data_IF_321644293413
#
_entry.id   IF_321644293413
#
_cell.length_a   1.000
_cell.length_b   1.000
_cell.length_c   1.000
_cell.angle_alpha   90.00
_cell.angle_beta   90.00
_cell.angle_gamma   90.00
#
_symmetry.space_group_name_H-M   'P 1'
#
loop_
_entity.id
_entity.type
_entity.pdbx_description
1 polymer ?
#
# COMPACT_ATOMS: atom_id res chain seq x y z
N UNK A 1 30.32 -1.32 16.12
CA UNK A 1 29.53 -0.65 17.11
C UNK A 1 29.61 0.85 16.66
N UNK A 2 28.91 1.17 15.81
CA UNK A 2 28.80 2.66 15.29
C UNK A 2 28.19 2.94 13.86
N UNK A 3 26.86 3.63 14.15
CA UNK A 3 25.47 3.56 12.93
C UNK A 3 25.73 4.94 12.47
N UNK A 4 26.44 5.18 10.99
CA UNK A 4 26.32 6.42 10.28
C UNK A 4 25.19 6.81 9.28
N UNK A 5 24.20 7.29 9.75
CA UNK A 5 23.41 8.06 9.06
C UNK A 5 23.82 9.35 8.60
N UNK A 6 23.56 9.84 7.48
CA UNK A 6 22.96 10.95 6.59
C UNK A 6 22.98 11.00 5.04
N UNK A 7 21.48 11.24 5.48
CA UNK A 7 21.20 11.86 3.93
C UNK A 7 21.38 13.23 4.35
N UNK A 8 21.96 13.90 3.12
CA UNK A 8 22.15 15.48 2.63
C UNK A 8 20.87 15.91 2.45
N UNK A 9 20.31 17.04 2.49
CA UNK A 9 18.88 18.17 2.45
C UNK A 9 19.74 18.85 1.89
N UNK A 10 19.14 18.73 0.25
CA UNK A 10 19.74 20.33 -0.55
C UNK A 10 18.17 20.60 -1.02
N UNK A 11 17.81 21.71 -0.61
CA UNK A 11 16.90 22.95 -0.54
C UNK A 11 17.39 23.34 -2.39
N UNK A 12 16.31 22.72 -3.14
CA UNK A 12 15.91 23.56 -4.09
C UNK A 12 14.69 24.75 -4.68
N UNK A 13 14.67 26.13 -4.08
CA UNK A 13 13.31 26.73 -4.70
C UNK A 13 13.30 26.72 -5.98
N UNK A 14 12.07 26.12 -6.19
CA UNK A 14 11.26 26.42 -7.96
C UNK A 14 9.83 26.93 -7.49
N UNK A 15 9.90 28.39 -8.56
CA UNK A 15 8.57 28.99 -9.07
C UNK A 15 7.81 27.72 -9.28
N UNK A 16 6.66 28.54 -9.24
CA UNK A 16 5.28 27.60 -9.34
C UNK A 16 4.34 28.06 -10.86
N UNK A 17 4.65 27.09 -11.73
CA UNK A 17 3.90 27.68 -13.09
C UNK A 17 2.78 26.08 -13.07
N UNK A 18 1.69 26.54 -13.50
CA UNK A 18 0.14 25.78 -13.30
C UNK A 18 -0.27 25.24 -14.33
N UNK A 19 0.17 24.00 -14.96
CA UNK A 19 -0.50 23.44 -16.09
C UNK A 19 -1.67 22.04 -15.75
N UNK A 20 -2.82 23.61 -15.82
CA UNK A 20 -4.06 22.75 -15.60
C UNK A 20 -4.50 21.53 -16.29
N UNK A 21 -4.54 20.68 -16.03
CA UNK A 21 -4.58 19.60 -16.76
C UNK A 21 -6.55 19.17 -16.30
N UNK A 22 -7.31 19.00 -17.56
CA UNK A 22 -8.64 18.30 -17.57
C UNK A 22 -8.64 17.42 -16.55
N UNK A 23 -9.18 17.67 -15.21
CA UNK A 23 -10.11 16.59 -14.20
C UNK A 23 -11.36 16.67 -14.53
N UNK A 24 -12.42 15.85 -13.99
CA UNK A 24 -13.50 16.25 -14.10
C UNK A 24 -13.79 17.12 -12.95
N UNK A 25 -14.53 18.06 -12.88
CA UNK A 25 -15.07 19.36 -11.40
C UNK A 25 -15.46 18.55 -10.49
N UNK A 26 -15.76 17.18 -10.98
CA UNK A 26 -16.20 15.89 -10.01
C UNK A 26 -15.24 15.49 -8.94
N UNK A 27 -14.09 15.02 -9.31
CA UNK A 27 -13.07 14.31 -8.74
C UNK A 27 -12.17 15.63 -7.79
N UNK A 28 -12.07 16.15 -8.20
CA UNK A 28 -11.50 17.76 -7.51
C UNK A 28 -12.01 17.95 -6.15
N UNK A 29 -13.39 18.28 -6.57
CA UNK A 29 -15.11 18.31 -5.78
C UNK A 29 -14.55 17.24 -4.42
N UNK A 30 -14.92 16.29 -4.87
CA UNK A 30 -14.95 14.65 -4.04
C UNK A 30 -13.68 14.77 -3.21
N UNK A 31 -12.17 14.62 -3.92
CA UNK A 31 -11.31 14.50 -3.01
C UNK A 31 -10.97 15.96 -1.66
N UNK A 32 -11.83 17.02 -2.38
CA UNK A 32 -11.94 18.03 -1.67
C UNK A 32 -12.80 17.95 -0.47
N UNK A 33 -13.81 17.40 -0.62
CA UNK A 33 -15.15 17.43 0.30
C UNK A 33 -14.97 16.23 0.95
N UNK A 34 -13.90 15.32 0.59
CA UNK A 34 -13.38 14.27 1.79
C UNK A 34 -12.16 14.64 2.75
N UNK A 35 -11.59 15.93 2.27
CA UNK A 35 -10.46 15.94 2.91
C UNK A 35 -11.32 17.44 3.80
N UNK A 36 -12.27 17.51 3.53
CA UNK A 36 -13.29 18.36 4.27
C UNK A 36 -14.22 18.18 5.21
N UNK A 37 -14.28 16.41 5.81
CA UNK A 37 -15.40 15.84 6.21
C UNK A 37 -14.36 15.36 7.74
N UNK A 38 -13.90 16.63 8.25
CA UNK A 38 -13.60 17.06 10.04
C UNK A 38 -14.53 15.89 10.99
N UNK A 39 -14.02 15.32 11.69
CA UNK A 39 -14.95 15.29 12.84
C UNK A 39 -15.42 16.26 13.71
N UNK A 40 -16.18 16.46 14.17
CA UNK A 40 -16.62 17.96 15.07
C UNK A 40 -16.37 17.89 16.40
N UNK A 41 -16.07 16.66 16.45
CA UNK A 41 -16.20 15.91 18.63
C UNK A 41 -14.83 15.33 18.99
N UNK A 42 -13.93 15.74 18.53
CA UNK A 42 -12.65 15.88 19.52
C UNK A 42 -11.80 17.03 19.48
N UNK A 43 -12.07 17.84 20.40
CA UNK A 43 -11.42 18.78 21.30
C UNK A 43 -10.47 18.71 22.03
N UNK A 44 -9.42 18.43 21.48
CA UNK A 44 -7.46 18.38 22.15
C UNK A 44 -6.58 17.79 21.27
N UNK A 45 -5.75 18.03 20.23
CA UNK A 45 -4.45 17.51 20.05
C UNK A 45 -4.81 16.33 19.06
N UNK A 46 -5.18 16.85 17.11
CA UNK A 46 -4.41 16.20 16.63
C UNK A 46 -4.23 17.13 15.85
N UNK A 47 -2.33 16.66 15.37
CA UNK A 47 -2.45 17.60 13.92
C UNK A 47 -2.98 17.91 12.92
N UNK A 48 -3.26 19.55 12.46
CA UNK A 48 -4.14 19.63 12.07
C UNK A 48 -3.74 18.85 10.28
N UNK A 49 -4.54 18.20 9.37
CA UNK A 49 -3.63 18.34 7.77
C UNK A 49 -2.62 19.10 7.32
N UNK A 50 -2.86 20.70 8.04
CA UNK A 50 -2.12 21.75 7.52
C UNK A 50 -0.61 21.36 8.24
N UNK A 51 -0.49 20.96 9.11
CA UNK A 51 0.68 20.85 9.67
C UNK A 51 1.18 19.78 9.12
N UNK A 52 0.80 18.87 8.87
CA UNK A 52 1.63 17.83 8.09
C UNK A 52 1.85 17.90 6.68
N UNK A 53 0.75 18.56 6.02
CA UNK A 53 1.24 19.32 4.64
C UNK A 53 2.59 20.15 4.72
N UNK A 54 2.73 21.26 5.47
CA UNK A 54 3.77 21.87 5.90
C UNK A 54 5.66 21.14 5.90
N UNK A 55 5.24 19.83 6.79
CA UNK A 55 6.25 19.10 7.11
C UNK A 55 6.64 18.45 5.76
N UNK A 56 5.85 18.01 4.64
CA UNK A 56 5.88 17.19 3.37
C UNK A 56 6.13 18.21 2.18
N UNK A 57 6.21 20.01 2.69
CA UNK A 57 6.31 20.55 1.78
C UNK A 57 5.18 21.47 1.03
N UNK A 58 4.32 20.27 1.58
CA UNK A 58 2.89 20.66 0.43
C UNK A 58 2.35 22.50 1.16
N UNK A 59 2.80 23.67 0.71
CA UNK A 59 2.01 24.72 1.50
C UNK A 59 0.58 24.63 1.27
N UNK A 60 -0.69 25.54 1.81
CA UNK A 60 -1.97 25.36 1.72
C UNK A 60 -2.83 26.56 0.75
N UNK A 61 -2.25 26.41 -0.06
CA UNK A 61 -2.59 26.66 -1.66
C UNK A 61 -2.22 25.96 -3.10
N UNK A 62 -1.90 24.67 -2.70
CA UNK A 62 -2.04 23.48 -4.03
C UNK A 62 -3.13 22.66 -4.15
N UNK A 63 -3.87 22.68 -5.24
CA UNK A 63 -4.89 22.06 -4.88
C UNK A 63 -4.38 20.48 -5.67
N UNK A 64 -4.64 19.53 -4.43
CA UNK A 64 -4.32 18.36 -4.50
C UNK A 64 -4.75 17.59 -6.13
N UNK A 65 -3.67 17.69 -6.95
CA UNK A 65 -4.36 17.56 -8.43
C UNK A 65 -2.75 17.08 -9.04
N UNK A 66 -2.25 16.24 -8.34
CA UNK A 66 -1.01 15.51 -9.92
C UNK A 66 -0.39 14.24 -9.59
N UNK A 67 -0.75 13.04 -9.64
CA UNK A 67 -0.88 11.88 -9.20
C UNK A 67 -1.11 11.20 -10.12
N UNK A 68 -2.49 11.41 -10.93
CA UNK A 68 -3.04 10.40 -11.81
C UNK A 68 -2.64 10.62 -13.11
N UNK A 69 -1.39 10.71 -13.92
CA UNK A 69 -0.66 11.12 -14.91
C UNK A 69 -0.07 9.68 -15.74
N UNK A 70 0.12 9.44 -16.69
CA UNK A 70 1.85 8.77 -17.27
C UNK A 70 2.44 9.48 -16.97
N UNK A 71 4.04 8.91 -16.60
CA UNK A 71 4.93 9.35 -16.15
C UNK A 71 5.21 10.37 -17.62
N UNK A 72 5.38 11.71 -17.56
CA UNK A 72 5.32 12.79 -18.14
C UNK A 72 6.95 12.30 -18.87
N UNK A 73 6.90 12.06 -20.11
CA UNK A 73 7.72 12.29 -20.96
C UNK A 73 7.86 13.44 -21.54
N UNK A 74 7.24 14.86 -20.77
CA UNK A 74 7.07 15.90 -21.18
C UNK A 74 9.12 16.72 -21.39
N UNK A 75 9.71 16.53 -22.48
CA UNK A 75 11.19 17.61 -22.41
C UNK A 75 10.38 19.07 -22.66
N UNK A 76 10.48 19.80 -21.18
CA UNK A 76 10.53 21.04 -21.67
C UNK A 76 10.81 21.78 -22.66
N UNK A 77 9.50 22.45 -23.13
CA UNK A 77 9.51 23.15 -24.61
C UNK A 77 9.71 24.65 -24.39
N UNK A 78 10.84 25.06 -23.87
CA UNK A 78 11.38 26.21 -23.26
C UNK A 78 10.95 27.24 -24.18
N UNK A 79 10.36 28.53 -24.33
CA UNK A 79 10.91 29.73 -24.76
C UNK A 79 11.90 29.47 -25.62
N UNK A 80 12.75 29.70 -26.33
CA UNK A 80 13.61 29.48 -27.45
C UNK A 80 15.06 29.83 -26.88
N UNK A 81 15.15 31.22 -25.66
CA UNK A 81 15.75 31.71 -25.33
C UNK A 81 16.53 30.86 -24.19
N UNK A 82 15.20 30.38 -23.56
CA UNK A 82 15.55 29.84 -21.69
C UNK A 82 16.16 28.43 -22.40
N UNK A 83 15.50 27.80 -23.15
CA UNK A 83 15.86 26.36 -23.77
C UNK A 83 17.67 26.34 -23.51
N UNK A 84 18.16 27.57 -24.75
CA UNK A 84 19.34 27.58 -25.14
C UNK A 84 20.47 28.05 -23.80
N UNK A 85 19.40 28.46 -22.81
CA UNK A 85 20.68 29.00 -21.53
C UNK A 85 20.81 27.89 -20.71
N UNK A 86 19.64 27.38 -20.44
CA UNK A 86 19.94 26.20 -19.43
C UNK A 86 20.57 25.06 -20.15
N UNK A 87 20.65 24.89 -21.18
CA UNK A 87 21.47 24.10 -22.15
C UNK A 87 22.96 24.16 -22.24
N UNK A 88 23.15 25.46 -22.36
CA UNK A 88 24.34 25.82 -21.98
C UNK A 88 24.71 25.87 -20.57
N UNK A 89 24.15 26.13 -19.79
CA UNK A 89 24.14 26.10 -18.25
C UNK A 89 24.39 24.84 -17.74
N UNK A 90 23.85 23.96 -18.33
CA UNK A 90 23.43 22.10 -17.82
C UNK A 90 25.40 21.81 -18.84
N UNK A 91 25.32 22.24 -20.17
CA UNK A 91 26.48 22.00 -20.91
C UNK A 91 27.75 22.66 -20.16
N UNK A 92 27.58 23.96 -20.03
CA UNK A 92 28.94 24.45 -18.84
C UNK A 92 29.42 23.42 -17.57
N UNK A 93 27.97 23.75 -17.11
CA UNK A 93 28.67 22.57 -15.83
C UNK A 93 28.99 21.33 -16.10
N UNK A 94 28.58 20.92 -17.11
CA UNK A 94 28.79 19.28 -17.23
C UNK A 94 30.54 19.18 -17.99
N UNK A 95 31.00 20.54 -18.42
CA UNK A 95 31.88 21.01 -18.56
C UNK A 95 33.08 21.20 -17.96
N UNK A 96 32.47 21.74 -16.83
CA UNK A 96 33.40 22.01 -15.46
C UNK A 96 33.65 21.21 -14.54
N UNK A 97 32.38 19.97 -14.81
CA UNK A 97 32.99 18.96 -13.84
C UNK A 97 33.55 17.78 -14.80
N UNK A 98 33.54 18.05 -15.95
CA UNK A 98 34.36 17.43 -16.87
C UNK A 98 36.26 17.67 -17.28
N UNK A 99 36.14 19.27 -16.72
CA UNK A 99 37.65 19.85 -16.64
C UNK A 99 38.42 19.44 -15.39
N UNK A 100 37.50 19.86 -14.11
CA UNK A 100 37.99 19.16 -12.57
C UNK A 100 38.29 18.19 -12.97
N UNK A 101 37.27 16.93 -13.65
CA UNK A 101 37.82 15.34 -13.56
C UNK A 101 38.82 14.88 -14.26
N UNK A 102 39.51 16.26 -15.39
CA UNK A 102 40.79 15.96 -15.86
C UNK A 102 41.89 16.26 -14.76
N UNK A 103 41.62 17.79 -14.87
CA UNK A 103 42.71 18.25 -13.74
C UNK A 103 42.75 17.92 -12.49
N UNK A 104 42.05 16.85 -11.31
CA UNK A 104 42.17 16.44 -10.47
C UNK A 104 42.37 15.19 -10.49
N UNK A 105 42.94 14.43 -11.73
CA UNK A 105 42.76 13.00 -12.19
C UNK A 105 41.27 12.33 -12.19
N UNK A 106 40.81 11.31 -12.91
CA UNK A 106 39.72 11.25 -12.86
C UNK A 106 39.52 10.53 -11.63
N UNK A 107 38.96 11.11 -10.72
CA UNK A 107 38.13 10.00 -9.41
C UNK A 107 37.25 8.88 -10.23
N UNK A 108 38.11 7.61 -10.75
CA UNK A 108 37.41 6.57 -11.02
C UNK A 108 36.39 6.20 -10.36
N UNK A 109 34.99 6.76 -10.80
CA UNK A 109 33.58 5.51 -10.13
C UNK A 109 34.18 4.42 -9.61
N UNK A 110 35.15 4.16 -8.22
CA UNK A 110 35.34 2.53 -8.29
C UNK A 110 34.11 2.35 -7.74
N UNK A 111 33.47 1.40 -8.50
CA UNK A 111 32.31 0.51 -7.91
C UNK A 111 32.82 0.30 -6.51
N UNK A 112 31.57 0.30 -5.65
CA UNK A 112 31.91 0.34 -4.27
C UNK A 112 31.89 -1.44 -4.19
N UNK A 113 32.39 -2.25 -5.25
CA UNK A 113 32.70 -3.78 -4.94
C UNK A 113 33.87 -3.81 -6.20
N UNK A 114 34.82 -4.24 -5.53
CA UNK A 114 36.14 -4.89 -5.89
C UNK A 114 35.70 -6.23 -7.15
N UNK A 115 36.58 -6.11 -7.96
CA UNK A 115 36.41 -6.93 -8.91
C UNK A 115 36.14 -8.51 -8.98
N UNK A 116 36.56 -8.85 -7.69
CA UNK A 116 35.97 -10.59 -7.07
C UNK A 116 35.06 -10.42 -7.08
N UNK A 117 34.28 -9.78 -6.33
CA UNK A 117 33.25 -9.47 -5.79
C UNK A 117 31.85 -9.20 -6.86
N UNK A 118 32.38 -8.75 -7.80
CA UNK A 118 31.64 -8.54 -9.01
C UNK A 118 31.32 -9.63 -9.66
N UNK A 119 32.34 -10.63 -10.07
CA UNK A 119 32.58 -11.70 -10.29
C UNK A 119 31.87 -13.04 -9.87
N UNK A 120 31.96 -12.36 -8.14
CA UNK A 120 30.76 -13.92 -7.62
C UNK A 120 29.66 -13.36 -7.76
N UNK A 121 29.32 -11.82 -7.80
CA UNK A 121 27.90 -11.99 -8.03
C UNK A 121 27.38 -12.61 -9.44
N UNK A 122 28.22 -12.64 -10.50
CA UNK A 122 28.12 -13.37 -11.63
C UNK A 122 27.85 -14.21 -11.65
N UNK A 123 28.60 -14.87 -10.72
CA UNK A 123 28.92 -16.48 -10.75
C UNK A 123 27.72 -17.10 -10.06
N UNK A 124 26.98 -15.91 -9.37
CA UNK A 124 25.87 -16.84 -8.21
C UNK A 124 24.75 -16.54 -8.82
N UNK A 125 24.42 -15.31 -10.01
CA UNK A 125 23.66 -15.25 -11.02
C UNK A 125 23.07 -16.27 -12.02
N UNK A 126 24.34 -17.18 -12.29
CA UNK A 126 24.79 -17.98 -13.59
C UNK A 126 24.00 -19.30 -12.52
N UNK A 127 23.97 -19.76 -11.17
CA UNK A 127 23.67 -20.69 -10.84
C UNK A 127 21.94 -20.81 -10.60
N UNK A 128 21.34 -21.76 -11.74
CA UNK A 128 19.82 -21.82 -11.87
C UNK A 128 19.75 -23.11 -11.22
N UNK A 129 20.10 -23.46 -9.77
CA UNK A 129 19.52 -24.06 -8.88
C UNK A 129 19.03 -23.65 -7.72
N UNK A 130 19.81 -22.18 -7.60
CA UNK A 130 19.33 -21.63 -6.52
C UNK A 130 18.15 -20.29 -6.46
N UNK A 131 17.53 -19.71 -5.77
CA UNK A 131 16.14 -18.72 -6.10
C UNK A 131 16.58 -17.81 -4.69
N UNK A 132 17.25 -16.27 -4.81
CA UNK A 132 17.77 -14.96 -4.24
C UNK A 132 16.21 -14.46 -3.62
N UNK A 133 15.82 -14.76 -2.46
CA UNK A 133 14.78 -13.38 -2.09
C UNK A 133 15.00 -12.98 -1.11
N UNK A 134 14.66 -11.59 -0.58
CA UNK A 134 14.49 -11.31 0.88
C UNK A 134 13.72 -11.74 1.37
N UNK A 135 13.48 -12.13 3.28
CA UNK A 135 12.93 -12.83 3.55
C UNK A 135 11.97 -12.11 3.91
N UNK A 136 10.31 -12.29 4.57
CA UNK A 136 9.50 -11.78 5.04
C UNK A 136 9.67 -10.81 6.03
N UNK A 137 10.25 -10.84 6.78
CA UNK A 137 10.43 -10.23 8.28
C UNK A 137 12.04 -9.77 8.48
N UNK A 138 12.99 -8.83 8.72
CA UNK A 138 13.81 -8.65 9.53
C UNK A 138 15.05 -8.16 8.12
N UNK A 139 14.91 -8.00 6.97
CA UNK A 139 15.45 -7.40 6.10
C UNK A 139 16.43 -8.22 5.79
N UNK A 140 16.81 -9.66 6.15
CA UNK A 140 17.91 -10.90 5.61
C UNK A 140 17.43 -11.42 4.36
N UNK A 141 18.31 -11.54 3.63
CA UNK A 141 18.46 -12.02 2.19
C UNK A 141 18.72 -14.04 2.25
N UNK A 142 17.74 -14.42 1.66
CA UNK A 142 17.30 -15.86 1.62
C UNK A 142 18.18 -16.11 0.49
N UNK A 143 18.78 -17.66 0.63
CA UNK A 143 19.18 -18.61 -0.67
C UNK A 143 18.88 -19.53 -0.12
N UNK A 144 17.85 -20.21 -0.88
CA UNK A 144 17.14 -21.47 -1.02
C UNK A 144 17.02 -22.13 -2.61
N UNK A 145 17.05 -23.55 -2.52
CA UNK A 145 17.31 -24.60 -3.81
C UNK A 145 15.86 -23.89 -4.21
N UNK A 146 16.10 -23.99 -6.17
CA UNK A 146 15.16 -23.78 -6.78
C UNK A 146 13.73 -24.08 -6.74
N UNK A 147 13.99 -26.04 -6.46
CA UNK A 147 13.46 -27.04 -6.36
C UNK A 147 12.24 -26.80 -5.32
N UNK A 148 12.57 -26.52 -4.06
CA UNK A 148 11.90 -26.34 -2.25
C UNK A 148 11.16 -25.40 -2.90
N UNK A 149 11.52 -24.13 -3.24
CA UNK A 149 11.11 -22.67 -3.66
C UNK A 149 9.86 -22.89 -4.57
N UNK A 150 9.78 -23.41 -5.47
CA UNK A 150 8.76 -24.11 -6.32
C UNK A 150 7.93 -24.80 -5.99
N UNK A 151 8.16 -25.51 -4.97
CA UNK A 151 7.47 -26.86 -4.35
C UNK A 151 6.81 -26.02 -3.55
N UNK A 152 7.12 -25.21 -2.57
CA UNK A 152 6.41 -24.09 -1.49
C UNK A 152 5.44 -23.39 -2.26
N UNK A 153 5.76 -22.98 -3.24
CA UNK A 153 4.88 -22.12 -4.43
C UNK A 153 3.08 -23.01 -4.61
N UNK A 154 3.63 -24.54 -5.66
CA UNK A 154 3.05 -25.58 -5.75
C UNK A 154 2.24 -26.32 -4.18
N UNK A 155 2.58 -26.27 -3.21
CA UNK A 155 2.13 -26.68 -2.19
C UNK A 155 0.57 -25.75 -1.79
N UNK A 156 0.75 -24.23 -2.22
CA UNK A 156 0.08 -23.52 -1.70
C UNK A 156 -1.26 -23.62 -3.05
N UNK A 157 -1.17 -23.85 -4.27
CA UNK A 157 -2.01 -23.71 -5.23
C UNK A 157 -2.63 -24.84 -5.56
N UNK A 158 -2.37 -26.39 -4.15
CA UNK A 158 -2.87 -27.18 -4.27
C UNK A 158 -4.41 -26.88 -3.71
N UNK A 159 -4.72 -25.61 -2.70
CA UNK A 159 -5.58 -24.81 -2.21
C UNK A 159 -6.23 -24.93 -2.79
N UNK A 160 -7.57 -26.11 -3.68
CA UNK A 160 -8.73 -25.58 -4.32
C UNK A 160 -9.68 -24.29 -4.07
N UNK A 161 -10.01 -24.00 -2.67
CA UNK A 161 -10.61 -22.87 -2.13
C UNK A 161 -10.33 -21.42 -2.68
N UNK A 162 -8.40 -21.41 -2.22
CA UNK A 162 -8.13 -20.27 -2.62
C UNK A 162 -7.55 -20.19 -4.14
N UNK A 163 -7.16 -20.68 -4.62
CA UNK A 163 -6.87 -21.05 -6.25
C UNK A 163 -7.15 -21.90 -7.14
N UNK A 164 -7.69 -21.31 -8.50
CA UNK A 164 -8.40 -21.95 -9.49
C UNK A 164 -7.32 -21.78 -10.44
N UNK A 165 -7.00 -22.93 -11.26
CA UNK A 165 -6.05 -23.13 -12.71
C UNK A 165 -7.05 -22.79 -13.71
N UNK A 166 -6.56 -21.78 -14.54
CA UNK A 166 -7.29 -21.44 -16.05
C UNK A 166 -6.73 -22.23 -17.10
N UNK A 167 -7.77 -22.75 -17.56
CA UNK A 167 -7.70 -23.46 -18.72
C UNK A 167 -6.64 -22.74 -20.06
N UNK A 168 -6.90 -21.59 -20.52
CA UNK A 168 -6.15 -20.43 -21.17
C UNK A 168 -5.90 -19.01 -20.88
N UNK A 169 -4.91 -18.37 -21.53
CA UNK A 169 -4.83 -16.88 -21.30
C UNK A 169 -6.30 -15.90 -20.86
N UNK A 170 -5.99 -15.60 -19.89
CA UNK A 170 -7.58 -14.95 -19.53
C UNK A 170 -7.53 -13.16 -19.83
N UNK A 171 -5.70 -12.81 -20.33
CA UNK A 171 -5.64 -11.11 -20.67
C UNK A 171 -6.32 -10.65 -21.46
N UNK A 172 -6.67 -11.03 -22.44
CA UNK A 172 -7.16 -10.31 -23.74
C UNK A 172 -8.95 -10.30 -23.27
N UNK A 173 -9.17 -11.48 -22.57
CA UNK A 173 -10.79 -10.63 -21.79
C UNK A 173 -10.83 -9.88 -21.10
N UNK A 174 -10.10 -10.27 -19.92
CA UNK A 174 -10.04 -9.27 -19.17
C UNK A 174 -9.38 -7.65 -19.43
N UNK A 175 -8.82 -7.46 -20.20
CA UNK A 175 -8.06 -6.01 -21.21
C UNK A 175 -9.54 -5.68 -21.51
N UNK A 176 -10.19 -6.50 -22.62
CA UNK A 176 -11.83 -6.14 -23.27
C UNK A 176 -12.58 -5.53 -22.43
N UNK A 177 -12.55 -6.40 -20.84
CA UNK A 177 -13.77 -6.15 -19.89
C UNK A 177 -13.43 -4.47 -19.33
N UNK A 178 -12.17 -4.61 -19.14
CA UNK A 178 -11.89 -3.38 -18.76
C UNK A 178 -12.03 -2.14 -19.67
N UNK A 179 -12.04 -2.73 -20.95
CA UNK A 179 -12.11 -1.61 -22.05
C UNK A 179 -13.45 -1.30 -22.33
N UNK A 180 -14.53 -1.70 -21.80
CA UNK A 180 -15.54 -1.60 -21.95
C UNK A 180 -16.50 -1.26 -20.38
N UNK A 181 -15.80 -1.20 -19.50
CA UNK A 181 -15.99 -0.95 -18.33
C UNK A 181 -15.91 0.50 -18.22
N UNK A 182 -14.76 0.97 -18.65
CA UNK A 182 -14.10 2.04 -18.89
C UNK A 182 -15.11 2.80 -19.74
N UNK A 183 -15.55 2.63 -20.60
CA UNK A 183 -16.29 3.29 -22.47
C UNK A 183 -17.89 3.76 -21.41
N UNK A 184 -18.38 2.47 -20.43
CA UNK A 184 -19.74 2.78 -19.43
C UNK A 184 -19.75 4.29 -19.25
N UNK A 185 -18.61 3.93 -18.20
CA UNK A 185 -18.85 5.45 -17.27
C UNK A 185 -18.17 6.28 -17.87
N UNK A 186 -17.29 6.73 -18.99
CA UNK A 186 -16.89 7.79 -19.71
C UNK A 186 -18.45 8.15 -20.07
N UNK A 187 -19.06 7.04 -21.05
CA UNK A 187 -20.84 7.75 -21.56
C UNK A 187 -21.26 8.40 -20.73
N UNK A 188 -21.44 8.36 -19.34
CA UNK A 188 -22.12 8.48 -18.15
C UNK A 188 -21.11 9.61 -17.60
N UNK A 189 -20.06 10.55 -18.44
CA UNK A 189 -19.61 11.44 -17.64
C UNK A 189 -18.54 11.68 -16.55
N UNK A 190 -18.35 10.01 -16.05
CA UNK A 190 -17.81 10.04 -14.70
C UNK A 190 -16.42 9.64 -15.02
N UNK A 191 -15.96 10.00 -16.27
CA UNK A 191 -14.42 9.16 -16.45
C UNK A 191 -14.05 10.22 -17.55
N UNK A 192 -13.29 10.77 -17.61
CA UNK A 192 -12.81 12.02 -18.72
C UNK A 192 -11.59 10.86 -19.38
N UNK A 193 -11.65 11.72 -20.81
CA UNK A 193 -10.63 10.86 -21.83
C UNK A 193 -9.20 10.52 -20.84
N UNK A 194 -8.43 11.65 -20.35
CA UNK A 194 -7.66 11.06 -19.71
C UNK A 194 -7.18 10.23 -18.55
N UNK A 195 -8.13 9.87 -17.93
CA UNK A 195 -8.38 9.19 -17.17
C UNK A 195 -8.55 8.14 -17.70
N UNK A 196 -9.47 7.66 -18.59
CA UNK A 196 -9.31 6.27 -19.58
C UNK A 196 -8.34 5.80 -19.92
N UNK A 197 -7.37 6.62 -20.66
CA UNK A 197 -6.11 6.88 -21.00
C UNK A 197 -4.84 6.21 -19.71
N UNK A 198 -5.30 6.73 -18.89
CA UNK A 198 -4.21 6.48 -17.97
C UNK A 198 -4.51 4.83 -17.24
N UNK A 199 -6.35 4.67 -17.30
CA UNK A 199 -6.69 3.49 -16.38
C UNK A 199 -6.54 2.38 -17.41
N UNK A 200 -6.53 2.53 -19.07
CA UNK A 200 -6.53 1.27 -19.43
C UNK A 200 -4.91 1.49 -20.35
N UNK A 201 -4.48 -0.19 -19.84
CA UNK A 201 -3.19 -0.49 -20.30
C UNK A 201 -3.59 -1.65 -22.09
N UNK A 202 -2.70 -1.02 -23.25
CA UNK A 202 -3.11 -1.44 -24.49
C UNK A 202 -1.75 -2.58 -24.13
N UNK A 203 -0.78 -2.89 -23.54
CA UNK A 203 0.60 -3.74 -23.89
C UNK A 203 0.50 -4.54 -22.40
N UNK A 204 -0.77 -5.21 -21.39
CA UNK A 204 -0.48 -5.83 -20.32
C UNK A 204 0.69 -7.06 -20.31
N UNK A 205 1.15 -6.84 -19.54
CA UNK A 205 2.48 -7.67 -18.86
C UNK A 205 1.57 -8.58 -18.32
N UNK A 206 1.91 -10.39 -18.08
CA UNK A 206 1.37 -11.11 -17.25
C UNK A 206 1.86 -11.00 -16.10
N UNK A 207 0.86 -11.17 -14.68
CA UNK A 207 1.03 -10.98 -13.65
C UNK A 207 2.23 -12.18 -13.40
N UNK A 208 2.58 -12.15 -12.13
CA UNK A 208 3.72 -13.13 -11.74
C UNK A 208 3.57 -13.24 -10.26
N UNK A 209 3.48 -14.47 -9.65
CA UNK A 209 3.64 -15.01 -8.55
C UNK A 209 5.32 -15.20 -8.02
N UNK A 210 5.09 -15.05 -6.57
CA UNK A 210 6.53 -15.04 -6.19
C UNK A 210 6.53 -15.36 -4.23
N UNK A 211 6.91 -16.26 -3.71
CA UNK A 211 7.11 -16.06 -2.46
C UNK A 211 8.52 -15.28 -1.44
N UNK A 212 7.76 -14.64 -0.37
CA UNK A 212 8.84 -14.06 0.32
C UNK A 212 8.79 -15.15 1.72
N UNK A 213 10.04 -15.36 2.38
CA UNK A 213 10.46 -16.74 3.26
C UNK A 213 9.90 -16.23 4.65
N UNK A 214 8.83 -17.09 5.32
CA UNK A 214 8.81 -16.56 6.59
C UNK A 214 10.17 -17.43 7.61
N UNK A 215 11.64 -16.94 7.49
CA UNK A 215 12.42 -17.35 8.29
C UNK A 215 12.40 -17.59 9.92
N UNK A 216 11.35 -16.46 10.46
CA UNK A 216 11.26 -16.60 11.72
C UNK A 216 10.02 -17.31 12.20
N UNK A 217 9.43 -18.59 11.41
CA UNK A 217 8.59 -19.48 12.01
C UNK A 217 9.42 -21.18 11.81
N UNK A 218 9.34 -21.97 12.89
CA UNK A 218 9.88 -22.74 13.02
C UNK A 218 9.34 -23.88 12.16
N UNK A 219 10.36 -24.31 10.98
CA UNK A 219 9.97 -25.19 10.08
C UNK A 219 11.23 -25.61 9.41
N UNK A 220 11.74 -26.81 8.97
CA UNK A 220 12.56 -27.37 8.32
C UNK A 220 12.77 -26.39 6.69
N UNK A 221 11.74 -26.08 6.55
CA UNK A 221 11.43 -25.57 5.53
C UNK A 221 10.92 -24.04 5.69
N UNK A 222 11.25 -22.56 5.16
CA UNK A 222 10.26 -21.38 5.83
C UNK A 222 9.39 -21.57 4.67
N UNK A 223 7.49 -21.88 5.46
CA UNK A 223 6.38 -20.86 4.53
C UNK A 223 6.85 -19.92 3.68
N UNK A 224 6.01 -20.11 2.73
CA UNK A 224 5.60 -18.35 1.80
C UNK A 224 5.20 -17.23 1.84
N UNK A 225 5.31 -16.54 2.12
CA UNK A 225 4.30 -15.24 1.81
C UNK A 225 4.31 -15.33 0.28
N UNK A 226 2.94 -15.20 -0.33
CA UNK A 226 2.73 -15.14 -1.78
C UNK A 226 2.63 -13.93 -2.04
N UNK A 227 3.28 -13.36 -2.66
CA UNK A 227 2.88 -11.81 -3.38
C UNK A 227 2.73 -12.00 -5.52
N UNK A 228 1.87 -11.75 -5.69
CA UNK A 228 1.27 -11.20 -7.18
C UNK A 228 2.18 -10.01 -7.24
N UNK A 229 2.95 -10.11 -8.53
CA UNK A 229 3.68 -9.17 -9.16
C UNK A 229 2.82 -8.87 -10.51
N UNK A 230 1.70 -7.70 -10.06
CA UNK A 230 1.22 -6.98 -10.87
C UNK A 230 1.95 -5.94 -11.83
N UNK A 231 2.62 -5.74 -11.66
CA UNK A 231 3.66 -4.42 -12.42
C UNK A 231 3.10 -4.42 -14.38
N UNK A 232 2.64 -3.36 -14.52
CA UNK A 232 2.06 -2.94 -16.13
C UNK A 232 1.00 -4.26 -16.28
N UNK A 233 0.47 -4.98 -15.61
CA UNK A 233 -0.93 -6.02 -15.71
C UNK A 233 -1.90 -5.15 -15.66
N UNK A 234 -3.00 -5.72 -16.68
CA UNK A 234 -4.18 -4.90 -17.24
C UNK A 234 -5.07 -4.48 -15.89
N UNK A 235 -4.77 -4.57 -14.61
CA UNK A 235 -5.86 -4.21 -12.96
C UNK A 235 -4.45 -3.81 -12.68
N UNK A 236 -3.18 -3.20 -12.68
CA UNK A 236 -2.51 -2.53 -12.24
C UNK A 236 -3.04 -0.84 -12.06
N UNK A 237 -3.43 0.01 -13.62
CA UNK A 237 -3.52 1.73 -12.63
C UNK A 237 -5.32 1.23 -12.16
N UNK A 238 -6.28 0.59 -12.31
CA UNK A 238 -7.12 0.47 -11.56
C UNK A 238 -6.76 0.27 -10.34
N UNK A 239 -6.07 -0.26 -10.12
CA UNK A 239 -5.93 -0.79 -8.67
C UNK A 239 -4.83 0.84 -7.95
N UNK A 240 -4.57 1.47 -8.86
CA UNK A 240 -3.90 2.79 -8.34
C UNK A 240 -4.60 3.62 -8.27
N UNK A 241 -5.72 3.57 -8.75
CA UNK A 241 -6.78 4.79 -8.95
C UNK A 241 -8.04 4.28 -7.93
N UNK A 242 -8.64 3.23 -7.61
CA UNK A 242 -9.05 2.79 -6.46
C UNK A 242 -8.47 3.55 -4.60
N UNK A 243 -7.14 2.93 -4.74
CA UNK A 243 -6.23 3.39 -4.05
C UNK A 243 -6.50 4.59 -3.31
N UNK A 244 -6.26 5.83 -4.55
CA UNK A 244 -6.07 6.71 -4.21
C UNK A 244 -7.27 7.54 -3.66
N UNK A 245 -8.59 7.32 -3.95
CA UNK A 245 -10.23 7.78 -3.34
C UNK A 245 -10.57 6.43 -1.89
N UNK A 246 -9.18 5.29 -1.38
CA UNK A 246 -9.88 4.92 -0.38
C UNK A 246 -9.26 5.10 0.59
N UNK A 247 -7.68 5.90 0.30
CA UNK A 247 -6.74 5.77 1.37
C UNK A 247 -7.42 7.61 2.47
N UNK A 248 -8.12 8.43 2.30
CA UNK A 248 -8.84 9.35 2.65
C UNK A 248 -9.60 8.81 3.66
N UNK A 249 -10.70 7.71 3.46
CA UNK A 249 -10.96 6.76 4.48
C UNK A 249 -10.75 6.26 5.35
N UNK A 250 -9.52 5.77 4.90
CA UNK A 250 -8.50 5.05 5.87
C UNK A 250 -7.66 5.90 6.77
N UNK A 251 -7.16 6.99 6.51
CA UNK A 251 -6.29 8.17 7.45
C UNK A 251 -7.31 8.71 8.44
N UNK A 252 -8.73 8.56 8.19
CA UNK A 252 -9.93 8.67 8.99
C UNK A 252 -10.59 8.25 9.86
N UNK A 253 -10.11 6.60 9.74
CA UNK A 253 -10.28 5.51 10.39
C UNK A 253 -9.50 5.96 12.11
N UNK A 254 -10.65 5.62 13.12
CA UNK A 254 -10.37 6.09 14.51
C UNK A 254 -9.23 5.49 15.20
N UNK A 255 -8.93 4.20 14.74
CA UNK A 255 -7.67 3.39 14.95
C UNK A 255 -6.71 3.43 13.65
N UNK A 256 -6.38 4.55 12.96
CA UNK A 256 -5.79 4.58 12.26
C UNK A 256 -4.25 4.77 12.73
N UNK A 257 -3.16 3.87 12.13
CA UNK A 257 -2.02 4.35 12.72
C UNK A 257 -1.33 4.58 11.25
N UNK A 258 0.12 5.61 11.41
CA UNK A 258 0.92 6.08 10.16
C UNK A 258 1.63 5.14 10.15
N UNK A 259 2.46 4.91 11.08
CA UNK A 259 3.95 4.50 10.99
C UNK A 259 4.27 4.17 12.51
N UNK A 260 5.13 3.19 13.09
CA UNK A 260 6.14 3.02 13.85
C UNK A 260 6.04 4.17 15.02
N UNK A 261 6.79 5.49 14.48
CA UNK A 261 6.84 6.51 15.41
C UNK A 261 5.55 7.24 15.53
N UNK A 262 4.28 7.00 14.95
CA UNK A 262 3.29 7.89 16.00
C UNK A 262 2.44 6.80 16.16
N UNK A 263 2.80 5.63 16.90
CA UNK A 263 2.27 4.06 17.89
C UNK A 263 2.93 5.00 19.21
N UNK A 264 3.94 5.12 18.74
CA UNK A 264 5.47 5.20 20.00
C UNK A 264 5.11 6.86 20.21
N UNK A 265 4.36 7.20 19.95
CA UNK A 265 3.95 8.85 20.53
C UNK A 265 2.23 8.71 21.11
N UNK A 266 1.27 7.47 20.63
CA UNK A 266 0.18 7.36 21.20
C UNK A 266 0.81 6.94 22.59
N UNK A 267 1.45 5.90 22.47
CA UNK A 267 1.94 5.20 23.70
C UNK A 267 2.32 6.12 24.73
N UNK A 268 3.46 6.85 24.26
CA UNK A 268 4.04 7.83 25.32
C UNK A 268 2.98 9.20 25.85
N UNK A 269 2.09 9.05 25.49
CA UNK A 269 0.83 10.40 25.81
C UNK A 269 -0.21 9.61 26.58
N UNK A 270 0.09 8.03 26.77
CA UNK A 270 -1.15 7.13 27.61
C UNK A 270 -0.84 7.75 28.73
N UNK A 271 -1.91 7.65 29.82
CA UNK A 271 -1.67 7.81 31.41
C UNK A 271 -1.46 6.22 31.63
N UNK A 272 -0.74 5.76 32.27
CA UNK A 272 0.06 4.67 32.74
C UNK A 272 -0.05 4.55 34.27
N UNK A 273 -1.07 5.67 35.12
CA UNK A 273 -0.91 5.11 36.53
C UNK A 273 -2.13 4.20 37.12
N UNK A 274 -2.57 3.41 36.44
CA UNK A 274 -3.57 2.86 36.48
C UNK A 274 -3.06 1.32 36.29
N UNK A 275 -3.26 0.07 37.35
CA UNK A 275 -3.29 -1.11 36.99
C UNK A 275 -3.49 -1.65 34.98
N UNK A 276 -2.45 -1.62 34.11
CA UNK A 276 -2.75 -1.83 32.73
C UNK A 276 -2.66 -3.48 32.64
N UNK A 277 -3.11 -4.07 31.09
CA UNK A 277 -2.91 -5.23 30.35
C UNK A 277 -2.41 -4.61 29.76
N UNK A 278 -1.18 -5.40 28.89
CA UNK A 278 -1.49 -5.67 27.55
C UNK A 278 -1.34 -6.68 26.38
N UNK A 279 -2.51 -6.74 25.65
CA UNK A 279 -3.36 -7.80 24.69
C UNK A 279 -2.86 -7.56 23.53
N UNK A 280 -1.87 -8.51 23.02
CA UNK A 280 -1.92 -8.67 21.62
C UNK A 280 -2.98 -9.71 21.16
N UNK A 281 -3.55 -9.16 19.77
CA UNK A 281 -4.26 -9.71 18.81
C UNK A 281 -3.81 -10.10 17.54
N UNK A 282 -3.79 -11.34 16.84
CA UNK A 282 -3.02 -11.41 15.28
C UNK A 282 -4.27 -11.88 14.48
N UNK A 283 -4.18 -11.33 13.52
CA UNK A 283 -5.07 -11.54 12.53
C UNK A 283 -4.63 -12.47 11.62
N UNK A 284 -5.12 -14.12 11.42
CA UNK A 284 -4.79 -14.98 10.90
C UNK A 284 -4.94 -14.67 8.89
N UNK A 285 -3.96 -14.39 8.39
CA UNK A 285 -4.17 -14.32 7.00
C UNK A 285 -5.04 -13.55 6.58
N UNK A 286 -4.95 -12.38 6.85
CA UNK A 286 -6.19 -10.93 6.43
C UNK A 286 -6.59 -11.06 5.34
N UNK A 287 -5.68 -10.59 4.47
CA UNK A 287 -6.07 -10.56 2.46
C UNK A 287 -6.85 -11.77 1.95
N UNK A 288 -6.21 -13.14 2.11
CA UNK A 288 -6.60 -14.09 1.60
C UNK A 288 -7.74 -14.57 2.22
N UNK A 289 -8.44 -14.29 3.77
CA UNK A 289 -9.16 -14.47 4.35
C UNK A 289 -10.53 -13.30 4.00
N UNK A 290 -10.53 -12.01 3.67
CA UNK A 290 -11.29 -11.11 3.67
C UNK A 290 -12.76 -11.53 2.67
N UNK A 291 -13.86 -12.23 3.06
CA UNK A 291 -15.17 -12.31 2.30
C UNK A 291 -15.27 -11.13 1.20
N UNK A 292 -15.40 -11.52 -0.43
CA UNK A 292 -15.74 -10.25 -1.06
C UNK A 292 -16.66 -9.90 -0.84
N UNK A 293 -17.95 -10.14 -0.43
CA UNK A 293 -19.26 -9.46 -0.87
C UNK A 293 -19.22 -8.79 0.29
N UNK A 294 -18.90 -9.07 1.46
CA UNK A 294 -18.89 -8.25 3.28
C UNK A 294 -17.67 -7.42 3.34
N UNK A 295 -16.47 -7.36 2.22
CA UNK A 295 -15.42 -6.57 2.03
C UNK A 295 -15.84 -5.32 1.11
N UNK A 296 -16.79 -5.58 0.16
CA UNK A 296 -17.38 -4.92 -0.49
C UNK A 296 -18.43 -3.78 0.35
N UNK A 297 -19.00 -4.49 1.17
CA UNK A 297 -20.65 -3.94 1.92
C UNK A 297 -19.78 -2.71 3.05
N UNK A 298 -18.56 -3.15 3.41
CA UNK A 298 -17.33 -2.99 3.89
C UNK A 298 -16.97 -1.04 3.75
N UNK A 299 -16.68 -1.13 2.64
CA UNK A 299 -16.32 -0.23 1.36
C UNK A 299 -17.48 0.61 1.02
N UNK A 300 -18.69 0.15 0.85
CA UNK A 300 -19.92 0.86 0.45
C UNK A 300 -20.08 1.83 1.85
N UNK A 301 -19.97 1.08 2.84
CA UNK A 301 -20.40 1.88 4.06
C UNK A 301 -19.77 3.06 4.46
N UNK A 302 -18.20 3.07 3.96
CA UNK A 302 -17.48 4.33 4.37
C UNK A 302 -18.02 5.62 3.07
N UNK A 303 -18.32 4.73 1.83
CA UNK A 303 -18.25 5.55 0.25
C UNK A 303 -19.95 6.19 0.44
N UNK A 304 -20.96 5.93 1.21
CA UNK A 304 -22.53 5.91 1.49
C UNK A 304 -22.46 7.23 2.38
N UNK A 305 -20.95 7.68 3.07
CA UNK A 305 -20.83 8.66 3.95
C UNK A 305 -19.99 10.00 3.05
N UNK A 306 -20.30 9.74 1.89
CA UNK A 306 -20.14 11.26 1.07
C UNK A 306 -21.36 11.64 0.45
N UNK A 307 -21.43 12.83 0.36
CA UNK A 307 -22.71 13.34 -0.37
C UNK A 307 -23.57 12.65 -1.49
N UNK A 308 -25.01 12.30 -1.24
CA UNK A 308 -25.15 11.74 -2.19
C UNK A 308 -25.07 12.08 -4.10
N UNK A 309 -24.56 13.37 -4.01
CA UNK A 309 -24.18 13.42 -5.76
C UNK A 309 -23.00 12.41 -6.01
N UNK A 310 -21.85 12.19 -4.98
CA UNK A 310 -21.07 10.80 -5.80
C UNK A 310 -21.77 9.68 -5.07
N UNK A 311 -23.33 9.35 -5.24
CA UNK A 311 -23.36 8.03 -5.29
C UNK A 311 -23.24 6.98 -6.53
N UNK A 312 -22.69 7.76 -7.69
CA UNK A 312 -22.94 7.06 -9.25
C UNK A 312 -21.01 6.77 -8.90
N UNK A 313 -20.22 8.25 -8.47
CA UNK A 313 -18.79 7.66 -8.61
C UNK A 313 -18.90 6.67 -7.68
N UNK A 314 -19.32 6.48 -6.33
CA UNK A 314 -19.65 5.48 -5.75
C UNK A 314 -19.73 3.73 -6.01
N UNK A 315 -20.46 3.52 -6.79
CA UNK A 315 -20.68 2.81 -7.79
C UNK A 315 -19.68 2.48 -8.93
N UNK A 316 -19.64 3.36 -9.48
CA UNK A 316 -18.26 3.18 -10.32
C UNK A 316 -16.74 2.68 -9.53
N UNK A 317 -16.39 3.19 -8.63
CA UNK A 317 -15.33 2.69 -7.45
C UNK A 317 -15.68 1.19 -7.34
N UNK A 318 -16.84 1.24 -6.66
CA UNK A 318 -17.58 -0.33 -6.48
C UNK A 318 -17.20 -1.61 -7.75
N UNK A 319 -17.86 -0.99 -9.03
CA UNK A 319 -17.31 -1.56 -10.13
C UNK A 319 -15.91 -2.12 -10.27
N UNK A 320 -14.88 -0.83 -9.93
CA UNK A 320 -13.80 -1.43 -10.41
C UNK A 320 -13.01 -2.01 -9.16
N UNK A 321 -13.37 -2.00 -8.09
CA UNK A 321 -12.93 -3.11 -7.10
C UNK A 321 -13.07 -4.42 -7.70
N UNK A 322 -14.29 -4.46 -7.97
CA UNK A 322 -15.05 -6.14 -8.27
C UNK A 322 -14.46 -6.71 -9.43
N UNK A 323 -14.25 -5.54 -10.62
CA UNK A 323 -12.96 -5.96 -11.65
C UNK A 323 -11.63 -6.35 -11.27
N UNK A 324 -10.97 -5.45 -10.11
CA UNK A 324 -9.76 -5.77 -9.96
C UNK A 324 -9.68 -7.43 -9.17
N UNK A 325 -10.70 -7.56 -8.21
CA UNK A 325 -10.89 -8.55 -7.37
C UNK A 325 -11.05 -10.30 -7.99
N UNK A 326 -11.75 -9.97 -9.31
CA UNK A 326 -12.72 -10.88 -10.21
C UNK A 326 -11.20 -11.22 -11.14
N UNK A 327 -10.16 -10.12 -11.13
CA UNK A 327 -9.09 -10.88 -12.27
C UNK A 327 -7.72 -10.57 -11.52
N UNK A 328 -7.75 -11.31 -9.87
CA UNK A 328 -6.70 -11.79 -9.32
C UNK A 328 -6.04 -12.99 -10.38
N UNK A 329 -5.60 -12.64 -11.11
CA UNK A 329 -4.74 -14.08 -11.89
C UNK A 329 -3.19 -13.23 -11.87
N UNK A 330 -2.21 -15.37 -12.13
CA UNK A 330 -0.92 -14.88 -12.04
C UNK A 330 -0.68 -16.02 -12.99
N UNK A 331 0.49 -15.97 -13.80
CA UNK A 331 1.39 -16.94 -14.26
C UNK A 331 2.36 -17.82 -13.32
N UNK A 332 2.18 -19.14 -13.47
CA UNK A 332 3.40 -19.65 -12.71
C UNK A 332 3.80 -21.32 -13.31
N UNK A 333 5.12 -21.36 -13.69
CA UNK A 333 5.51 -22.89 -14.77
C UNK A 333 4.80 -22.73 -15.69
N UNK A 334 4.26 -22.08 -16.61
CA UNK A 334 3.55 -21.94 -17.96
C UNK A 334 2.30 -21.91 -17.77
N UNK A 335 1.74 -21.91 -16.55
CA UNK A 335 0.16 -22.13 -16.06
C UNK A 335 -0.89 -21.10 -15.62
N UNK A 336 -1.61 -20.84 -15.88
CA UNK A 336 -2.48 -19.04 -15.45
C UNK A 336 -2.77 -20.13 -14.24
N UNK A 337 -3.06 -19.12 -13.19
CA UNK A 337 -4.07 -19.20 -12.05
C UNK A 337 -4.54 -18.31 -11.61
N UNK A 338 -5.53 -18.33 -11.24
CA UNK A 338 -6.50 -17.05 -10.30
C UNK A 338 -6.79 -17.34 -9.06
N UNK A 339 -6.86 -16.31 -8.21
CA UNK A 339 -7.20 -16.17 -6.90
C UNK A 339 -8.54 -16.02 -6.40
N UNK A 340 -9.43 -16.87 -5.74
CA UNK A 340 -10.93 -16.91 -5.61
C UNK A 340 -11.46 -16.43 -4.68
N UNK A 341 -10.62 -16.29 -3.16
CA UNK A 341 -10.88 -16.00 -2.41
C UNK A 341 -9.88 -14.38 -1.70
N UNK A 342 -10.36 -13.86 -0.97
CA UNK A 342 -9.57 -12.45 -0.36
C UNK A 342 -8.90 -11.50 -1.50
N UNK A 343 -8.25 -10.45 -0.92
CA UNK A 343 -7.54 -9.62 -2.02
C UNK A 343 -5.90 -9.90 -2.81
N UNK A 344 -6.00 -9.58 -3.74
CA UNK A 344 -4.46 -10.02 -4.02
C UNK A 344 -3.48 -9.45 -3.50
N UNK A 345 -2.43 -10.28 -2.59
CA UNK A 345 -1.36 -9.72 -1.48
C UNK A 345 -0.36 -8.88 -3.11
N UNK A 346 -0.26 -7.43 -2.99
CA UNK A 346 0.39 -7.41 -4.34
C UNK A 346 0.17 -6.46 -4.89
N UNK A 347 -1.19 -6.01 -4.89
CA UNK A 347 -1.85 -4.88 -5.26
C UNK A 347 -2.56 -3.40 -4.49
N UNK A 348 -2.26 -2.34 -5.15
CA UNK A 348 -2.29 -1.20 -4.63
C UNK A 348 -2.98 -1.18 -3.59
N UNK A 349 -4.31 -1.64 -4.35
CA UNK A 349 -5.28 -0.72 -3.23
C UNK A 349 -6.03 -2.15 -1.85
N UNK A 350 -4.97 -3.08 -2.24
CA UNK A 350 -5.16 -3.75 -1.21
C UNK A 350 -5.06 -3.31 0.36
N UNK A 351 -3.78 -2.77 0.60
CA UNK A 351 -3.91 -2.15 2.01
C UNK A 351 -5.28 -1.47 2.62
N UNK A 352 -5.40 -0.31 1.80
CA UNK A 352 -6.69 0.46 1.87
C UNK A 352 -8.24 -0.75 1.88
N UNK A 353 -8.57 -1.54 1.03
CA UNK A 353 -9.10 -2.36 1.53
C UNK A 353 -9.79 -2.98 2.72
N UNK A 354 -8.10 -3.92 2.58
CA UNK A 354 -7.98 -4.38 3.79
C UNK A 354 -8.25 -3.27 5.56
N UNK A 355 -7.96 -2.26 5.31
CA UNK A 355 -8.08 -1.37 6.52
C UNK A 355 -9.58 -0.96 6.69
N UNK A 356 -9.58 -0.70 5.57
CA UNK A 356 -11.41 0.25 5.49
C UNK A 356 -12.39 -1.79 6.15
N UNK A 357 -12.20 -2.76 5.68
CA UNK A 357 -12.56 -4.54 6.14
C UNK A 357 -12.53 -3.65 7.95
N UNK A 358 -11.59 -3.85 8.30
CA UNK A 358 -11.42 -4.01 9.53
C UNK A 358 -11.74 -3.01 10.29
N UNK A 359 -11.65 -1.63 9.70
CA UNK A 359 -12.31 -0.61 10.32
C UNK A 359 -13.74 -0.58 10.93
N UNK A 360 -14.47 -1.15 9.54
CA UNK A 360 -16.09 -1.43 9.02
C UNK A 360 -16.29 -2.39 10.73
N UNK A 361 -15.09 -3.21 10.78
CA UNK A 361 -15.45 -4.61 11.58
C UNK A 361 -15.46 -3.95 13.27
N UNK A 362 -14.37 -3.23 13.40
CA UNK A 362 -14.15 -2.59 14.69
C UNK A 362 -15.46 -1.73 14.81
N UNK A 363 -16.23 -0.76 14.13
CA UNK A 363 -17.27 -0.16 14.52
C UNK A 363 -18.44 -0.98 14.85
N UNK A 364 -18.54 -2.18 13.94
CA UNK A 364 -19.59 -2.88 14.20
C UNK A 364 -19.60 -3.67 15.47
N UNK A 365 -18.62 -4.26 15.67
CA UNK A 365 -18.46 -5.51 16.78
C UNK A 365 -18.20 -4.32 18.04
N UNK A 366 -17.10 -3.16 17.95
CA UNK A 366 -16.85 -2.81 19.28
C UNK A 366 -17.36 -1.88 20.40
N UNK A 367 -18.09 -1.28 19.01
CA UNK A 367 -19.06 0.08 19.55
C UNK A 367 -18.54 1.36 19.36
N UNK A 368 -19.71 2.77 20.28
CA UNK A 368 -18.81 3.85 20.10
C UNK A 368 -18.71 3.74 21.90
N UNK A 369 -18.57 2.67 22.60
CA UNK A 369 -18.12 3.00 24.07
C UNK A 369 -16.71 2.58 24.66
N UNK A 370 -16.10 1.85 23.94
CA UNK A 370 -15.09 1.04 23.75
C UNK A 370 -13.28 1.86 23.75
N UNK A 371 -13.93 2.90 23.17
CA UNK A 371 -12.99 4.22 22.95
C UNK A 371 -12.82 4.89 24.24
N UNK A 372 -13.33 5.11 24.84
CA UNK A 372 -13.72 5.09 26.37
C UNK A 372 -12.72 5.30 26.91
N UNK A 373 -12.68 3.63 27.17
CA UNK A 373 -12.04 3.64 28.49
C UNK A 373 -11.02 2.18 27.80
N UNK A 374 -10.67 1.64 26.57
CA UNK A 374 -9.36 1.32 26.12
C UNK A 374 -9.79 2.14 24.92
N UNK A 375 -8.20 2.68 24.90
CA UNK A 375 -7.64 3.22 23.51
C UNK A 375 -7.03 2.04 22.43
N UNK A 376 -7.73 1.35 21.76
CA UNK A 376 -8.07 0.61 20.57
C UNK A 376 -6.90 0.99 19.88
N UNK A 377 -5.78 0.53 19.94
CA UNK A 377 -4.42 0.78 18.66
C UNK A 377 -4.22 -0.53 18.05
N UNK A 378 -5.05 -0.20 16.69
CA UNK A 378 -5.20 -1.02 15.67
C UNK A 378 -4.25 -1.01 14.84
N UNK A 379 -3.03 -1.59 14.32
CA UNK A 379 -2.24 -1.36 13.65
C UNK A 379 -2.94 -1.86 12.26
N UNK A 380 -2.84 -0.32 11.60
CA UNK A 380 -2.49 -0.67 10.21
C UNK A 380 -1.10 -1.67 9.42
N UNK A 381 -1.64 -2.88 9.58
CA UNK A 381 -0.82 -4.14 9.30
C UNK A 381 -0.74 -5.10 9.94
N UNK A 382 -1.99 -5.83 9.86
CA UNK A 382 -2.52 -7.07 9.93
C UNK A 382 -2.16 -7.82 11.88
N UNK A 383 -2.12 -7.09 12.35
CA UNK A 383 -1.44 -6.80 14.17
C UNK A 383 -2.63 -6.01 14.69
N UNK A 384 -3.82 -6.36 15.64
CA UNK A 384 -4.30 -5.66 16.61
C UNK A 384 -3.90 -5.28 17.95
N UNK A 385 -3.25 -4.14 18.60
CA UNK A 385 -3.28 -4.33 20.06
C UNK A 385 -3.41 -3.48 20.50
N UNK A 386 -4.28 -4.27 21.79
CA UNK A 386 -5.38 -3.89 22.02
C UNK A 386 -4.47 -3.77 24.05
N UNK A 387 -4.69 -2.33 24.41
CA UNK A 387 -4.74 -1.82 25.46
C UNK A 387 -5.78 -1.46 26.45
N UNK A 388 -6.39 -2.23 27.25
CA UNK A 388 -7.21 -1.81 28.38
C UNK A 388 -7.23 -1.97 29.96
N UNK A 389 -7.42 -0.85 30.57
CA UNK A 389 -6.97 -0.43 31.80
C UNK A 389 -8.83 -1.22 32.63
N UNK A 390 -8.11 -1.82 33.70
CA UNK A 390 -9.29 -2.57 34.19
C UNK A 390 -9.81 -1.92 35.76
N UNK A 391 -10.67 -1.00 35.51
CA UNK A 391 -11.12 -0.24 37.00
C UNK A 391 -12.52 -1.14 37.69
N UNK A 392 -11.74 -2.29 38.54
CA UNK A 392 -12.82 -3.06 38.94
C UNK A 392 -13.39 -4.33 38.75
N UNK A 393 -13.82 -5.17 38.95
CA UNK A 393 -14.03 -6.06 38.82
C UNK A 393 -15.33 -6.24 37.93
N UNK A 394 -14.74 -6.50 36.57
CA UNK A 394 -15.62 -7.29 35.78
C UNK A 394 -14.50 -8.27 34.54
N UNK A 395 -15.86 -9.08 34.20
CA UNK A 395 -15.49 -10.10 32.98
C UNK A 395 -14.54 -9.05 31.76
N UNK A 396 -13.56 -10.33 30.90
CA UNK A 396 -12.45 -9.90 30.15
C UNK A 396 -13.99 -9.16 28.88
N UNK A 397 -13.45 -8.15 28.37
CA UNK A 397 -14.52 -7.86 26.94
C UNK A 397 -14.95 -8.80 26.21
N UNK A 398 -16.39 -9.03 26.42
CA UNK A 398 -17.18 -10.20 25.88
C UNK A 398 -16.91 -10.78 24.39
N UNK A 399 -16.38 -9.57 23.48
CA UNK A 399 -16.19 -9.52 22.46
C UNK A 399 -15.30 -10.45 21.45
N UNK A 400 -14.35 -10.78 22.87
CA UNK A 400 -13.64 -11.41 22.33
C UNK A 400 -13.71 -13.11 22.35
N UNK A 401 -14.53 -13.63 23.10
CA UNK A 401 -15.70 -14.68 23.08
C UNK A 401 -16.78 -14.38 22.03
N UNK A 402 -17.20 -14.10 21.09
CA UNK A 402 -18.32 -14.39 20.10
C UNK A 402 -18.25 -13.37 18.59
N UNK A 403 -17.53 -13.90 18.18
CA UNK A 403 -17.36 -13.70 16.28
C UNK A 403 -17.23 -15.24 15.79
N UNK A 404 -18.60 -15.34 14.89
CA UNK A 404 -18.90 -16.53 14.67
C UNK A 404 -18.58 -16.31 12.38
N UNK A 405 -17.78 -15.50 12.55
CA UNK A 405 -17.14 -15.15 11.05
C UNK A 405 -15.68 -15.68 10.82
N UNK A 406 -15.34 -16.07 9.93
CA UNK A 406 -14.47 -16.78 9.15
C UNK A 406 -13.49 -16.55 9.19
N UNK A 407 -12.74 -15.37 10.44
CA UNK A 407 -11.62 -14.90 11.03
C UNK A 407 -11.31 -15.31 12.06
N UNK A 408 -9.84 -15.52 12.08
CA UNK A 408 -9.32 -16.59 13.38
C UNK A 408 -8.40 -15.22 14.13
N UNK A 409 -8.93 -15.14 15.14
CA UNK A 409 -8.00 -14.21 15.60
C UNK A 409 -7.23 -14.73 16.71
N UNK A 410 -5.55 -14.78 17.08
CA UNK A 410 -5.02 -15.38 18.20
C UNK A 410 -4.70 -14.47 18.71
N UNK A 411 -5.13 -14.55 20.22
CA UNK A 411 -5.20 -13.56 21.56
C UNK A 411 -3.35 -14.26 22.41
N UNK A 412 -2.61 -13.36 22.65
CA UNK A 412 -1.74 -13.43 23.77
C UNK A 412 -1.77 -12.40 24.66
N UNK A 413 -1.41 -12.79 26.05
CA UNK A 413 -2.45 -12.05 26.84
C UNK A 413 -0.46 -12.24 27.72
N UNK A 414 0.30 -10.85 27.71
CA UNK A 414 1.27 -10.78 28.52
C UNK A 414 1.12 -9.71 29.85
N UNK A 415 1.20 -10.19 30.84
CA UNK A 415 1.54 -9.21 32.37
C UNK A 415 2.09 -8.48 32.11
N UNK A 416 1.74 -6.90 32.06
CA UNK A 416 3.11 -6.15 32.40
C UNK A 416 2.98 -5.52 33.96
N UNK A 417 3.85 -6.75 34.37
CA UNK A 417 4.32 -5.85 35.99
C UNK A 417 5.17 -5.14 35.54
N UNK A 418 4.98 -3.69 36.06
CA UNK A 418 5.70 -2.71 36.25
C UNK A 418 7.14 -2.65 35.98
N UNK A 419 7.21 -2.17 34.35
CA UNK A 419 8.39 -1.45 34.12
C UNK A 419 8.20 0.07 34.62
N UNK A 420 8.71 0.27 35.99
CA UNK A 420 9.17 1.36 36.63
C UNK A 420 9.94 1.79 36.06
N UNK A 421 10.64 2.70 35.34
CA UNK A 421 11.78 3.14 35.12
C UNK A 421 12.04 5.19 34.55
#
# INVERSE_FOLDING_TARGET
MKYFNHKEQTDERHTVNTITGDFSIGDIRDIQTLLSLENPDHSGLTPSYNDIANDLGLSSSTTCTSGLRPRSRFTPVFSSDNAIDVFNRLVTDDLYKLENRYTLGRKSWSHNLSSQELMALRSLDDIKDIVIKEADKGGNIVIMNRRDYIGEIDRQLKDQRAYCKLPTNPIDKITKNIETTLGFWMDRGLLTNSECKYLFNPTPMSPCIYILPKVHKPAPFPPGRPIISGINSPTEKLSEYIDLFLQPFVCNLPSFIKDTTHLLSLIADYDWTDGHFLVTLDVTSLYTCIPKKEGLDAIRFFLDKRDAMFLEHSNMLLDFINLVMDNNIFLHEGSWYRQQQGVAMGAKFSPSFANLYMGHFELSTCGPGVHRHSRNISFTGVDILMMSSFSGQGTACPWICSSSTLMTIHTTYTLLATLAL
#
